data_IF_149149558327
#
_entry.id   IF_149149558327
#
_cell.length_a   1.000
_cell.length_b   1.000
_cell.length_c   1.000
_cell.angle_alpha   90.00
_cell.angle_beta   90.00
_cell.angle_gamma   90.00
#
_symmetry.space_group_name_H-M   'P 1'
#
loop_
_entity.id
_entity.type
_entity.pdbx_description
1 polymer ?
#
# COMPACT_ATOMS: atom_id res chain seq x y z
N UNK A 1 2.80 4.38 0.65
CA UNK A 1 2.40 4.15 1.98
C UNK A 1 4.11 5.33 2.76
N UNK A 2 4.67 5.95 1.58
CA UNK A 2 5.81 6.74 2.37
C UNK A 2 5.35 7.99 2.09
N UNK A 3 6.84 9.12 2.10
CA UNK A 3 6.76 10.23 1.20
C UNK A 3 5.73 10.13 -0.32
N UNK A 4 5.70 11.10 -1.01
CA UNK A 4 4.97 10.87 -2.23
C UNK A 4 6.02 11.09 -3.39
N UNK A 5 5.94 10.02 -4.27
CA UNK A 5 6.77 10.54 -5.06
C UNK A 5 7.48 11.65 -5.68
N UNK A 6 8.29 11.83 -6.61
CA UNK A 6 8.95 12.65 -7.06
C UNK A 6 8.30 12.85 -9.08
N UNK A 7 7.99 13.74 -9.22
CA UNK A 7 7.28 13.69 -10.66
C UNK A 7 8.21 12.93 -11.63
N UNK A 8 9.40 12.89 -11.85
CA UNK A 8 9.98 11.99 -13.01
C UNK A 8 9.59 10.27 -12.57
N UNK A 9 9.44 10.22 -11.22
CA UNK A 9 8.88 8.50 -11.11
C UNK A 9 7.56 8.60 -11.45
N UNK A 10 6.92 9.09 -11.33
CA UNK A 10 5.30 9.18 -11.23
C UNK A 10 5.25 9.10 -12.73
N UNK A 11 5.86 9.79 -13.81
CA UNK A 11 5.97 9.81 -15.53
C UNK A 11 6.30 8.50 -16.50
N UNK A 12 7.03 7.82 -15.17
CA UNK A 12 8.02 6.57 -15.54
C UNK A 12 7.12 5.92 -15.69
N UNK A 13 5.73 6.07 -14.17
CA UNK A 13 5.17 4.83 -13.80
C UNK A 13 3.46 5.33 -14.93
N UNK A 14 3.16 6.52 -15.73
CA UNK A 14 2.35 6.73 -16.26
C UNK A 14 2.53 6.15 -17.64
N UNK A 15 4.02 6.69 -18.18
CA UNK A 15 4.46 5.61 -19.05
C UNK A 15 4.44 4.52 -19.30
N UNK A 16 4.55 3.70 -18.29
CA UNK A 16 4.74 2.20 -18.55
C UNK A 16 3.10 1.61 -18.11
N UNK A 17 2.54 2.52 -17.45
CA UNK A 17 0.98 2.36 -17.63
C UNK A 17 0.03 2.31 -19.12
N UNK A 18 1.03 2.86 -19.80
CA UNK A 18 0.25 3.18 -21.27
C UNK A 18 0.29 1.64 -22.09
N UNK A 19 1.33 1.13 -21.43
CA UNK A 19 1.94 0.06 -21.93
C UNK A 19 0.22 -0.95 -21.79
N UNK A 20 0.18 -0.76 -21.23
CA UNK A 20 -1.15 -1.71 -19.91
C UNK A 20 -2.43 -1.73 -20.64
N UNK A 21 -2.42 -0.29 -21.39
CA UNK A 21 -3.58 0.49 -22.05
C UNK A 21 -4.21 1.01 -21.76
N UNK A 22 -3.59 2.05 -20.45
CA UNK A 22 -4.51 3.20 -20.01
C UNK A 22 -4.48 4.44 -20.83
N UNK A 23 -5.44 5.15 -21.16
CA UNK A 23 -5.18 6.41 -22.14
C UNK A 23 -4.37 7.06 -21.72
N UNK A 24 -4.32 8.15 -22.31
CA UNK A 24 -3.16 9.34 -21.97
C UNK A 24 -4.01 10.58 -21.19
N UNK A 25 -6.02 10.13 -21.27
CA UNK A 25 -6.35 11.48 -20.77
C UNK A 25 -7.15 10.69 -19.56
N UNK A 26 -6.78 9.37 -19.39
CA UNK A 26 -6.80 8.38 -17.93
C UNK A 26 -5.82 8.33 -16.81
N UNK A 27 -6.59 9.53 -16.01
CA UNK A 27 -5.58 10.31 -14.39
C UNK A 27 -5.11 8.64 -13.83
N UNK A 28 -4.15 8.38 -14.04
CA UNK A 28 -3.48 7.36 -12.94
C UNK A 28 -3.78 7.94 -11.53
N UNK A 29 -4.48 7.08 -10.36
CA UNK A 29 -4.69 7.66 -8.70
C UNK A 29 -3.68 6.77 -8.25
N UNK A 30 -2.71 7.85 -8.14
CA UNK A 30 -1.50 7.96 -7.03
C UNK A 30 -2.18 7.90 -5.53
N UNK A 31 -2.40 6.81 -4.96
CA UNK A 31 -2.89 6.91 -3.46
C UNK A 31 -1.53 6.74 -2.51
N UNK A 32 -1.38 8.36 -2.29
CA UNK A 32 -0.32 8.65 -1.63
C UNK A 32 -0.92 8.87 0.25
N UNK A 33 0.06 8.10 0.88
CA UNK A 33 -0.13 8.45 2.72
C UNK A 33 1.00 7.52 3.16
N UNK A 34 1.69 8.79 3.47
CA UNK A 34 2.79 8.18 4.59
C UNK A 34 2.17 7.45 6.31
N UNK A 35 2.69 6.27 6.28
CA UNK A 35 2.02 5.65 7.34
C UNK A 35 3.28 4.56 8.07
N UNK A 36 4.37 5.48 7.39
CA UNK A 36 5.73 4.47 8.44
C UNK A 36 6.16 5.27 9.31
N UNK A 37 5.56 6.17 9.62
CA UNK A 37 6.18 6.55 11.15
C UNK A 37 6.41 5.84 12.19
N UNK A 38 5.57 4.57 12.52
CA UNK A 38 5.56 3.91 13.32
C UNK A 38 6.03 2.82 12.84
N UNK A 39 5.97 2.33 11.76
CA UNK A 39 5.84 1.32 10.87
C UNK A 39 7.13 0.93 10.18
N UNK A 40 8.50 1.22 10.70
CA UNK A 40 9.45 1.97 9.90
C UNK A 40 10.16 0.63 9.14
N UNK A 41 10.40 1.27 7.77
CA UNK A 41 10.89 0.57 6.52
C UNK A 41 9.16 -0.48 6.27
N UNK A 42 8.56 -0.01 6.29
CA UNK A 42 7.32 -0.87 6.42
C UNK A 42 6.87 -0.88 5.06
N UNK A 43 7.01 -0.43 3.93
CA UNK A 43 6.85 -0.98 2.37
C UNK A 43 6.25 -1.50 2.27
N UNK A 44 7.13 -3.10 2.56
CA UNK A 44 6.47 -3.75 1.66
C UNK A 44 5.88 -4.91 2.74
N UNK A 45 5.64 -4.83 4.29
CA UNK A 45 4.65 -5.45 5.16
C UNK A 45 3.27 -4.62 4.44
N UNK A 46 3.54 -3.27 4.10
CA UNK A 46 1.53 -2.70 3.64
C UNK A 46 1.10 -3.24 2.57
N UNK A 47 2.66 -3.76 1.50
CA UNK A 47 2.31 -4.40 0.60
C UNK A 47 1.59 -6.14 0.68
N UNK A 48 1.89 -6.50 1.31
CA UNK A 48 1.41 -8.01 1.55
C UNK A 48 0.22 -7.97 2.53
N UNK A 49 0.00 -6.83 3.20
CA UNK A 49 -1.31 -6.28 3.91
C UNK A 49 -2.36 -6.43 2.63
N UNK A 50 -2.17 -5.27 1.81
CA UNK A 50 -2.98 -4.76 0.80
C UNK A 50 -3.40 -5.83 0.11
N UNK A 51 -2.54 -6.68 -0.40
CA UNK A 51 -2.89 -7.95 -1.46
C UNK A 51 -3.83 -9.33 -0.18
N UNK A 52 -3.54 -9.21 1.23
CA UNK A 52 -4.63 -9.52 1.72
C UNK A 52 -5.74 -9.22 1.97
N UNK A 53 -5.76 -7.68 1.77
CA UNK A 53 -7.25 -7.16 1.73
C UNK A 53 -7.59 -7.27 0.56
N UNK A 54 -7.13 -7.08 -0.65
CA UNK A 54 -7.71 -7.04 -1.79
C UNK A 54 -8.46 -8.65 -2.19
N UNK A 55 -7.77 -9.76 -1.72
CA UNK A 55 -8.02 -11.16 -1.65
C UNK A 55 -9.70 -11.50 -1.49
N UNK A 56 -9.64 -10.70 -0.50
CA UNK A 56 -11.19 -10.79 0.66
C UNK A 56 -12.00 -9.76 0.49
N UNK A 57 -11.73 -8.45 -0.75
CA UNK A 57 -12.52 -7.73 -0.81
C UNK A 57 -13.61 -7.76 -1.58
N UNK A 58 -13.56 -8.77 -2.24
CA UNK A 58 -14.41 -9.37 -3.03
C UNK A 58 -14.39 -8.66 -4.65
N UNK A 59 -15.55 -7.71 -4.98
CA UNK A 59 -15.61 -6.89 -5.98
C UNK A 59 -16.02 -5.55 -5.57
N UNK A 60 -15.57 -5.06 -4.52
CA UNK A 60 -15.49 -3.80 -3.95
C UNK A 60 -14.00 -3.04 -5.13
N UNK A 61 -14.70 -1.82 -5.16
CA UNK A 61 -13.42 -0.99 -5.67
C UNK A 61 -12.00 -0.68 -4.79
N UNK A 62 -10.87 -1.56 -5.43
CA UNK A 62 -9.75 -1.40 -5.18
C UNK A 62 -9.30 0.01 -4.63
N UNK A 63 -9.34 1.32 -5.30
CA UNK A 63 -9.05 1.91 -4.94
C UNK A 63 -9.42 3.21 -3.36
N UNK A 64 -10.72 2.96 -3.48
CA UNK A 64 -11.62 2.95 -1.92
C UNK A 64 -11.11 1.92 -1.27
N UNK A 65 -11.02 0.60 -1.39
CA UNK A 65 -10.23 -0.46 -0.68
C UNK A 65 -9.14 0.10 0.25
N UNK A 66 -8.02 0.51 -0.36
CA UNK A 66 -6.68 1.09 0.24
C UNK A 66 -6.68 2.46 0.69
N UNK A 67 -7.52 3.58 0.24
CA UNK A 67 -7.92 4.75 1.03
C UNK A 67 -8.35 4.41 2.25
N UNK A 68 -9.55 3.75 2.41
CA UNK A 68 -10.37 3.58 3.87
C UNK A 68 -8.95 2.58 4.26
N UNK A 69 -8.48 2.06 4.07
CA UNK A 69 -7.32 1.00 4.82
C UNK A 69 -6.49 2.06 5.26
N UNK A 70 -6.07 3.02 4.74
CA UNK A 70 -4.67 3.70 4.83
C UNK A 70 -5.23 5.39 6.15
N UNK A 71 -6.36 5.17 5.41
CA UNK A 71 -7.22 6.21 6.74
C UNK A 71 -7.38 6.06 8.17
N UNK A 72 -8.09 4.29 7.82
CA UNK A 72 -7.86 4.10 9.24
C UNK A 72 -6.87 3.35 9.94
N UNK A 73 -5.79 3.32 9.39
CA UNK A 73 -4.53 3.12 9.75
C UNK A 73 -3.69 4.06 10.98
N UNK A 74 -4.25 5.54 9.96
CA UNK A 74 -3.78 6.69 10.97
C UNK A 74 -4.58 7.07 11.87
N UNK A 75 -5.77 6.75 12.05
CA UNK A 75 -6.36 6.52 13.60
C UNK A 75 -5.90 5.60 14.91
N UNK A 76 -4.86 4.75 14.40
CA UNK A 76 -4.83 3.81 15.19
C UNK A 76 -3.45 4.33 16.06
N UNK A 77 -3.47 3.83 17.29
CA UNK A 77 -2.43 4.18 18.52
C UNK A 77 -1.31 3.52 17.49
N UNK A 78 -0.20 4.38 18.42
CA UNK A 78 0.80 4.32 18.39
C UNK A 78 1.28 2.68 18.80
N UNK A 79 0.83 2.04 19.71
CA UNK A 79 0.63 1.09 20.66
C UNK A 79 0.24 -0.55 18.82
N UNK A 80 -0.65 -0.09 18.49
CA UNK A 80 -1.35 -0.80 17.51
C UNK A 80 -0.38 -1.10 16.49
N UNK A 81 -0.08 0.16 15.56
CA UNK A 81 0.60 0.32 14.84
C UNK A 81 1.96 -0.61 14.82
N UNK A 82 2.54 -0.63 15.98
CA UNK A 82 3.75 -0.84 16.15
C UNK A 82 3.66 -2.35 16.44
N UNK A 83 2.08 -3.19 16.99
CA UNK A 83 1.86 -4.13 17.41
C UNK A 83 1.76 -4.71 15.64
N UNK A 84 1.00 -4.08 14.77
CA UNK A 84 0.90 -4.41 13.05
C UNK A 84 2.47 -4.70 12.85
N UNK A 85 3.32 -3.78 12.88
CA UNK A 85 4.79 -3.78 12.17
C UNK A 85 5.31 -4.98 12.86
N UNK A 86 4.93 -5.57 13.71
CA UNK A 86 5.67 -6.84 14.49
C UNK A 86 5.03 -8.42 14.09
N UNK A 87 3.80 -8.06 14.54
CA UNK A 87 2.94 -9.40 13.50
C UNK A 87 3.02 -9.42 12.35
N UNK A 88 2.97 -8.73 11.41
CA UNK A 88 3.24 -8.74 9.46
C UNK A 88 4.34 -9.33 9.55
N UNK A 89 5.26 -8.96 10.20
CA UNK A 89 6.81 -9.20 9.59
C UNK A 89 6.82 -10.93 9.86
N UNK A 90 6.54 -11.33 11.29
CA UNK A 90 6.90 -12.69 11.50
C UNK A 90 5.86 -13.58 10.54
N UNK A 91 4.51 -12.86 10.28
CA UNK A 91 3.55 -13.86 8.97
C UNK A 91 4.39 -13.77 7.82
N UNK A 92 5.27 -12.86 6.89
CA UNK A 92 5.69 -12.96 5.92
C UNK A 92 6.97 -13.53 5.85
N UNK A 93 7.34 -13.92 7.06
CA UNK A 93 8.65 -14.74 7.29
C UNK A 93 8.39 -16.11 7.41
N UNK A 94 7.24 -16.15 8.11
CA UNK A 94 6.51 -17.73 8.33
C UNK A 94 6.60 -18.19 6.89
N UNK A 95 6.86 -18.04 5.35
CA UNK A 95 6.41 -18.26 4.14
C UNK A 95 7.69 -18.98 3.76
N UNK A 96 8.95 -18.14 4.35
CA UNK A 96 10.23 -18.48 4.03
C UNK A 96 11.00 -19.27 5.27
N UNK A 97 10.27 -20.12 6.13
CA UNK A 97 11.00 -20.68 6.84
C UNK A 97 10.39 -22.43 6.33
N UNK A 98 11.33 -23.60 6.99
CA UNK A 98 11.56 -25.03 6.34
C UNK A 98 10.65 -25.78 7.35
#
# INVERSE_FOLDING_TARGET
TYHDLNENTKQEIIEAATIAGISEKEDIDFVETNLQNNVPNGCGLFCYHTIQLLSNAGQNDPATTLREFAEKFLTLSVEEQTLFNTQTRRQIYEYSLQ
#
